data_IF_358254529375
#
_entry.id   IF_358254529375
#
_cell.length_a   1.000
_cell.length_b   1.000
_cell.length_c   1.000
_cell.angle_alpha   90.00
_cell.angle_beta   90.00
_cell.angle_gamma   90.00
#
_symmetry.space_group_name_H-M   'P 1'
#
loop_
_entity.id
_entity.type
_entity.pdbx_description
1 polymer ?
#
# COMPACT_ATOMS: atom_id res chain seq x y z
N UNK A 1 10.72 20.39 6.69
CA UNK A 1 9.49 20.90 6.88
C UNK A 1 8.64 21.27 7.58
N UNK A 2 7.59 22.35 7.68
CA UNK A 2 6.71 22.38 8.09
C UNK A 2 5.50 21.12 8.54
N UNK A 3 5.04 20.49 9.25
CA UNK A 3 4.14 20.05 9.43
C UNK A 3 2.55 19.70 8.73
N UNK A 4 2.31 21.02 8.54
CA UNK A 4 1.34 21.47 7.65
C UNK A 4 1.47 21.22 6.12
N UNK A 5 2.98 21.57 6.03
CA UNK A 5 3.65 21.12 4.67
C UNK A 5 3.72 19.76 4.24
N UNK A 6 3.84 18.83 5.18
CA UNK A 6 3.98 17.81 4.70
C UNK A 6 2.87 17.12 4.41
N UNK A 7 2.14 17.03 5.32
CA UNK A 7 0.51 16.43 4.73
C UNK A 7 -0.47 17.42 3.67
N UNK A 8 0.01 18.49 3.15
CA UNK A 8 0.10 19.29 1.92
C UNK A 8 0.43 18.74 0.63
N UNK A 9 1.94 18.32 1.00
CA UNK A 9 2.57 17.74 -0.71
C UNK A 9 2.28 16.55 -0.63
N UNK A 10 2.02 15.64 0.59
CA UNK A 10 1.33 14.16 0.29
C UNK A 10 0.47 14.51 -0.09
N UNK A 11 -0.64 14.88 0.55
CA UNK A 11 -2.24 14.76 -0.01
C UNK A 11 -2.29 15.65 -1.68
N UNK A 12 -1.69 16.63 -1.88
CA UNK A 12 -1.53 16.51 -3.55
C UNK A 12 -0.87 15.67 -4.08
N UNK A 13 0.31 14.94 -3.74
CA UNK A 13 1.04 14.21 -4.83
C UNK A 13 0.33 12.80 -4.82
N UNK A 14 -0.66 12.17 -3.90
CA UNK A 14 -1.65 10.78 -3.91
C UNK A 14 -2.87 11.54 -4.75
N UNK A 15 -2.79 12.71 -4.61
CA UNK A 15 -4.30 13.02 -5.22
C UNK A 15 -4.57 13.08 -6.77
N UNK A 16 -2.70 13.41 -7.32
CA UNK A 16 -2.15 13.72 -8.52
C UNK A 16 -2.18 12.14 -9.29
N UNK A 17 -1.16 10.80 -8.65
CA UNK A 17 -2.02 9.94 -8.48
C UNK A 17 -3.17 9.21 -8.69
N UNK A 18 -4.11 9.48 -8.25
CA UNK A 18 -5.37 8.91 -7.98
C UNK A 18 -6.11 9.41 -9.10
N UNK A 19 -5.64 10.88 -9.69
CA UNK A 19 -6.51 11.49 -10.78
C UNK A 19 -5.87 10.67 -12.30
N UNK A 20 -4.34 11.18 -12.18
CA UNK A 20 -3.81 9.75 -13.06
C UNK A 20 -4.19 8.37 -13.47
N UNK A 21 -4.58 7.61 -12.43
CA UNK A 21 -5.48 6.71 -12.28
C UNK A 21 -6.67 6.39 -12.99
N UNK A 22 -7.23 7.48 -12.33
CA UNK A 22 -8.88 7.73 -13.05
C UNK A 22 -9.06 8.06 -14.30
N UNK A 23 -8.00 8.81 -14.65
CA UNK A 23 -8.22 10.14 -15.94
C UNK A 23 -7.16 8.82 -16.88
N UNK A 24 -6.68 7.91 -16.54
CA UNK A 24 -5.90 7.18 -17.81
C UNK A 24 -6.91 6.68 -18.85
N UNK A 25 -7.70 5.94 -19.13
CA UNK A 25 -8.69 6.16 -20.07
C UNK A 25 -8.57 6.90 -21.17
N UNK A 26 -8.72 8.44 -20.39
CA UNK A 26 -8.91 9.63 -21.28
C UNK A 26 -7.78 10.27 -21.70
N UNK A 27 -7.01 10.31 -20.87
CA UNK A 27 -5.44 10.82 -20.84
C UNK A 27 -4.84 10.27 -21.77
N UNK A 28 -4.41 8.60 -21.87
CA UNK A 28 -3.91 7.89 -22.80
C UNK A 28 -3.98 7.86 -24.16
N UNK A 29 -3.22 8.42 -24.68
CA UNK A 29 -3.25 8.70 -26.48
C UNK A 29 -3.53 7.82 -27.12
N UNK A 30 -2.81 6.36 -26.76
CA UNK A 30 -2.78 5.26 -27.30
C UNK A 30 -3.43 3.97 -26.50
N UNK A 31 -3.21 3.02 -27.08
CA UNK A 31 -3.85 1.97 -26.08
C UNK A 31 -2.45 1.35 -25.75
N UNK A 32 -2.19 0.97 -24.41
CA UNK A 32 -1.14 0.65 -23.40
C UNK A 32 -0.80 -0.55 -23.84
N UNK A 33 -1.21 -1.70 -24.49
CA UNK A 33 -0.90 -2.58 -25.15
C UNK A 33 -0.95 -3.19 -26.21
N UNK A 34 -1.25 -2.09 -27.36
CA UNK A 34 -1.19 -2.01 -28.39
C UNK A 34 0.28 -2.25 -29.24
N UNK A 35 0.83 -3.28 -29.60
CA UNK A 35 2.33 -3.60 -30.13
C UNK A 35 2.64 -3.14 -31.71
N UNK A 36 3.59 -2.49 -31.42
CA UNK A 36 4.28 -2.29 -32.87
C UNK A 36 5.55 -2.36 -33.51
N UNK A 37 6.16 -3.04 -33.91
CA UNK A 37 7.21 -3.88 -34.30
C UNK A 37 8.30 -2.52 -34.96
N UNK A 38 7.47 -1.81 -35.78
CA UNK A 38 8.26 -0.53 -36.15
C UNK A 38 8.47 0.18 -35.54
N UNK A 39 7.77 0.65 -34.47
CA UNK A 39 7.28 1.70 -33.08
C UNK A 39 8.41 0.91 -32.30
N UNK A 40 9.26 -0.15 -32.35
CA UNK A 40 10.05 -0.53 -31.43
C UNK A 40 11.84 0.40 -30.66
N UNK A 41 11.75 0.90 -29.69
CA UNK A 41 12.15 2.01 -29.28
C UNK A 41 12.10 3.09 -29.73
N UNK A 42 10.96 3.54 -30.51
CA UNK A 42 11.47 4.86 -31.09
C UNK A 42 11.23 6.43 -30.14
N UNK A 43 11.57 6.92 -30.38
CA UNK A 43 11.76 8.03 -30.02
C UNK A 43 10.38 9.23 -29.89
N UNK A 44 10.50 10.07 -28.38
CA UNK A 44 9.58 10.93 -28.19
C UNK A 44 8.80 11.94 -29.54
N UNK A 45 7.88 11.63 -29.63
CA UNK A 45 6.98 12.48 -30.71
C UNK A 45 5.82 13.06 -30.85
N UNK A 46 4.82 13.58 -31.33
CA UNK A 46 3.93 14.15 -30.97
C UNK A 46 2.53 13.04 -30.77
N UNK A 47 2.87 11.83 -31.56
CA UNK A 47 2.10 10.84 -31.57
C UNK A 47 1.98 9.77 -29.91
N UNK A 48 2.99 10.10 -29.82
CA UNK A 48 4.06 8.98 -28.42
C UNK A 48 5.18 9.85 -27.78
N UNK A 49 4.57 10.83 -27.00
CA UNK A 49 4.98 11.70 -25.91
C UNK A 49 6.27 11.65 -25.30
N UNK A 50 6.49 10.29 -24.94
CA UNK A 50 7.57 9.80 -24.07
C UNK A 50 8.00 8.76 -24.94
N UNK A 51 8.03 8.53 -26.05
CA UNK A 51 8.15 7.51 -27.15
C UNK A 51 7.28 6.14 -26.65
N UNK A 52 7.99 5.27 -26.99
CA UNK A 52 7.97 3.26 -27.60
C UNK A 52 8.77 2.54 -26.69
N UNK A 53 8.16 1.69 -26.17
CA UNK A 53 9.40 0.85 -25.82
C UNK A 53 9.71 -0.60 -26.74
N UNK A 54 10.05 -1.36 -26.05
CA UNK A 54 11.32 -2.60 -26.54
C UNK A 54 9.90 -3.28 -27.57
N UNK A 55 8.53 -2.94 -27.26
CA UNK A 55 7.27 -3.87 -28.11
C UNK A 55 6.80 -2.50 -29.09
N UNK A 56 7.00 -1.67 -28.45
CA UNK A 56 6.66 -0.42 -29.75
C UNK A 56 5.34 -0.11 -29.14
N UNK A 57 4.72 -0.06 -27.75
CA UNK A 57 4.14 0.10 -27.03
C UNK A 57 4.20 1.43 -26.75
N UNK A 58 2.69 2.68 -26.75
CA UNK A 58 3.12 4.06 -25.85
C UNK A 58 3.46 3.65 -24.48
N UNK A 59 4.86 4.59 -24.04
CA UNK A 59 5.46 4.92 -23.00
C UNK A 59 3.91 5.54 -21.74
N UNK A 60 3.78 7.00 -22.77
CA UNK A 60 2.86 7.39 -21.61
C UNK A 60 1.70 6.85 -21.10
N UNK A 61 1.08 6.01 -22.15
CA UNK A 61 -0.21 5.29 -22.10
C UNK A 61 0.17 4.32 -20.90
N UNK A 62 1.05 3.55 -21.37
CA UNK A 62 1.50 2.12 -20.07
C UNK A 62 1.93 3.27 -18.68
N UNK A 63 2.18 4.17 -18.18
CA UNK A 63 2.61 5.09 -17.25
C UNK A 63 1.22 5.50 -16.60
N UNK A 64 0.28 5.39 -17.41
CA UNK A 64 -0.88 6.21 -17.11
C UNK A 64 -1.48 5.17 -16.24
N UNK A 65 -1.79 4.07 -17.35
CA UNK A 65 -2.63 2.63 -16.65
C UNK A 65 -1.93 2.20 -15.87
N UNK A 66 -0.23 2.07 -15.67
CA UNK A 66 0.43 1.72 -14.37
C UNK A 66 0.08 2.11 -13.28
N UNK A 67 -0.45 3.53 -12.92
CA UNK A 67 -1.43 4.07 -12.01
C UNK A 67 -2.23 3.65 -11.17
N UNK A 68 -3.49 3.21 -12.03
CA UNK A 68 -4.36 2.38 -11.69
C UNK A 68 -4.25 0.98 -12.05
N UNK A 69 -3.07 0.02 -12.59
CA UNK A 69 -2.73 -1.37 -11.71
C UNK A 69 -2.35 -1.25 -10.68
N UNK A 70 -1.44 -0.48 -10.17
CA UNK A 70 -0.04 -0.29 -9.07
C UNK A 70 -1.03 0.03 -7.79
N UNK A 71 -2.12 1.13 -8.14
CA UNK A 71 -2.49 1.72 -6.90
C UNK A 71 -4.40 1.29 -6.92
N UNK A 72 -4.47 0.97 -7.95
CA UNK A 72 -6.11 0.43 -7.98
C UNK A 72 -6.17 -0.96 -7.27
N UNK A 73 -5.63 -1.64 -7.61
CA UNK A 73 -5.32 -3.19 -6.65
C UNK A 73 -4.96 -3.08 -5.44
N UNK A 74 -4.01 -2.31 -5.10
CA UNK A 74 -3.46 -2.28 -3.73
C UNK A 74 -4.58 -2.22 -2.68
N UNK A 75 -4.59 -0.12 -3.20
CA UNK A 75 -5.34 0.16 -2.26
C UNK A 75 -6.75 -0.29 -1.49
N UNK A 76 -7.76 -0.82 -2.31
CA UNK A 76 -8.99 -1.36 -2.56
C UNK A 76 -8.70 -2.78 -1.12
N UNK A 77 -7.65 -3.39 -1.19
CA UNK A 77 -7.39 -4.52 -0.55
C UNK A 77 -7.36 -4.28 1.15
N UNK A 78 -6.18 -3.73 0.66
CA UNK A 78 -5.36 -2.77 2.10
C UNK A 78 -6.28 -2.30 3.26
N UNK A 79 -7.36 -1.73 2.45
CA UNK A 79 -8.37 -0.47 3.10
C UNK A 79 -9.40 -1.93 4.06
N UNK A 80 -10.18 -2.93 3.57
CA UNK A 80 -10.71 -4.04 3.90
C UNK A 80 -9.90 -4.94 4.56
N UNK A 81 -8.96 -4.94 4.89
CA UNK A 81 -7.67 -5.81 5.52
C UNK A 81 -7.30 -4.78 6.68
N UNK A 82 -7.23 -3.52 6.74
CA UNK A 82 -6.80 -2.50 7.45
C UNK A 82 -7.92 -2.76 8.58
N UNK A 83 -9.46 -2.16 8.39
CA UNK A 83 -10.67 -2.48 8.44
C UNK A 83 -10.49 -3.52 9.10
N UNK A 84 -10.83 -4.81 9.02
CA UNK A 84 -10.77 -5.74 9.74
C UNK A 84 -9.69 -6.18 10.73
N UNK A 85 -8.30 -5.55 10.82
CA UNK A 85 -7.31 -5.57 11.86
C UNK A 85 -7.64 -4.66 12.70
N UNK A 86 -8.14 -3.59 12.65
CA UNK A 86 -8.59 -2.61 13.06
C UNK A 86 -9.64 -3.50 14.37
N UNK A 87 -10.62 -3.72 14.04
CA UNK A 87 -11.65 -4.95 14.71
C UNK A 87 -10.95 -5.84 15.60
N UNK A 88 -10.53 -6.50 15.04
CA UNK A 88 -10.00 -7.78 15.32
C UNK A 88 -8.65 -7.51 16.24
N UNK A 89 -7.93 -6.59 16.14
CA UNK A 89 -6.74 -6.16 17.13
C UNK A 89 -7.16 -5.77 18.08
N UNK A 90 -8.41 -4.70 18.11
CA UNK A 90 -8.82 -4.35 19.31
C UNK A 90 -9.27 -4.59 20.42
N UNK A 91 -10.47 -5.76 19.73
CA UNK A 91 -11.25 -7.15 19.99
C UNK A 91 -10.70 -7.96 20.93
N UNK A 92 -9.49 -8.66 20.23
CA UNK A 92 -8.31 -9.34 20.95
C UNK A 92 -7.51 -8.75 22.20
N UNK A 93 -7.47 -7.86 21.65
CA UNK A 93 -6.13 -6.42 23.23
C UNK A 93 -7.57 -6.52 24.50
N UNK A 94 -9.19 -6.32 23.71
CA UNK A 94 -9.85 -5.92 24.99
C UNK A 94 -10.12 -7.24 25.83
N UNK A 95 -10.39 -8.56 24.85
CA UNK A 95 -11.04 -9.40 25.69
C UNK A 95 -9.52 -10.47 26.09
N UNK A 96 -8.38 -9.93 25.70
CA UNK A 96 -7.15 -10.71 26.38
C UNK A 96 -7.46 -12.43 26.09
N UNK A 97 -6.35 -12.58 27.50
CA UNK A 97 -6.20 -14.35 27.12
C UNK A 97 -5.92 -15.07 26.16
N UNK A 98 -6.48 -16.22 25.98
CA UNK A 98 -6.31 -17.64 24.71
C UNK A 98 -6.35 -16.50 23.54
N UNK A 99 -7.54 -16.26 23.21
CA UNK A 99 -7.99 -14.93 21.91
C UNK A 99 -6.61 -14.14 21.41
N UNK A 100 -6.45 -13.51 22.93
CA UNK A 100 -5.23 -12.67 22.11
C UNK A 100 -3.48 -12.84 22.27
N UNK A 101 -3.64 -14.58 23.10
CA UNK A 101 -2.57 -15.01 22.69
C UNK A 101 -2.13 -15.67 21.42
N UNK A 102 -3.42 -16.49 20.92
CA UNK A 102 -3.58 -17.18 19.60
C UNK A 102 -3.64 -16.00 18.25
N UNK A 103 -4.00 -14.65 18.25
CA UNK A 103 -3.28 -14.03 17.53
C UNK A 103 -2.28 -13.38 17.13
N UNK A 104 -1.45 -13.20 18.46
CA UNK A 104 -0.04 -12.75 18.76
C UNK A 104 0.98 -13.88 17.84
N UNK A 105 0.35 -15.29 18.67
CA UNK A 105 1.47 -16.47 17.84
C UNK A 105 1.04 -16.29 16.49
N UNK A 106 -0.06 -16.31 15.97
CA UNK A 106 -0.53 -16.48 14.07
C UNK A 106 0.52 -15.21 13.64
N UNK A 107 0.45 -13.86 14.13
CA UNK A 107 1.21 -12.69 13.50
C UNK A 107 2.73 -13.38 13.58
N UNK A 108 3.09 -13.41 14.72
CA UNK A 108 4.68 -13.90 15.11
C UNK A 108 4.79 -14.78 14.33
N UNK A 109 4.42 -16.27 13.94
CA UNK A 109 4.50 -16.91 12.32
C UNK A 109 4.68 -16.63 11.34
N UNK A 110 3.41 -15.41 11.35
CA UNK A 110 3.66 -15.15 9.67
C UNK A 110 4.48 -13.94 9.39
N UNK A 111 5.36 -13.30 10.37
CA UNK A 111 6.33 -12.47 10.53
C UNK A 111 7.89 -13.23 10.36
N UNK A 112 7.39 -14.07 10.62
CA UNK A 112 8.76 -14.40 11.05
C UNK A 112 9.72 -15.23 9.22
N UNK A 113 8.40 -15.05 8.61
CA UNK A 113 9.05 -15.55 7.02
C UNK A 113 8.66 -14.39 6.14
N UNK A 114 10.25 -14.61 5.54
CA UNK A 114 10.25 -12.89 4.39
C UNK A 114 9.05 -12.93 3.53
N UNK A 115 8.16 -11.98 3.33
CA UNK A 115 7.38 -11.82 2.61
C UNK A 115 7.33 -12.35 0.88
N UNK A 116 8.73 -12.42 0.65
CA UNK A 116 8.94 -12.12 -0.39
C UNK A 116 8.76 -14.05 -0.89
N UNK A 117 8.94 -14.60 0.46
CA UNK A 117 9.32 -16.50 0.41
C UNK A 117 7.49 -16.98 0.38
N UNK A 118 6.92 -16.31 1.10
CA UNK A 118 5.66 -16.48 1.50
C UNK A 118 4.97 -16.20 -0.22
N UNK A 119 5.09 -15.01 -0.49
CA UNK A 119 4.57 -15.11 -2.04
C UNK A 119 5.29 -15.69 -3.21
N UNK A 120 6.26 -16.83 -3.07
CA UNK A 120 6.85 -17.23 -3.62
C UNK A 120 6.39 -18.68 -3.90
N UNK A 121 5.96 -19.13 -2.56
CA UNK A 121 5.25 -20.67 -2.07
C UNK A 121 4.17 -20.52 -2.60
N UNK A 122 3.34 -19.65 -2.15
CA UNK A 122 1.68 -19.61 -3.14
C UNK A 122 1.80 -19.08 -4.70
N UNK A 123 2.36 -18.64 -4.75
CA UNK A 123 2.64 -18.58 -6.19
C UNK A 123 3.11 -20.14 -6.78
N UNK A 124 4.14 -20.46 -6.60
CA UNK A 124 4.07 -22.19 -6.93
C UNK A 124 3.35 -23.38 -6.51
N UNK A 125 2.52 -22.86 -5.67
CA UNK A 125 1.56 -24.15 -4.79
C UNK A 125 0.02 -23.85 -5.71
N UNK A 126 -0.34 -22.20 -6.02
CA UNK A 126 -1.46 -22.37 -6.87
C UNK A 126 -1.81 -21.90 -8.51
N UNK A 127 -1.01 -20.65 -8.65
CA UNK A 127 -0.82 -20.66 -10.03
C UNK A 127 0.00 -19.47 -9.71
N UNK A 128 0.69 -18.38 -11.51
CA UNK A 128 1.45 -17.35 -11.55
C UNK A 128 0.25 -15.86 -11.63
N UNK A 129 -0.63 -16.45 -10.53
CA UNK A 129 -1.75 -14.90 -11.20
C UNK A 129 -1.67 -13.63 -9.73
N UNK A 130 -2.21 -12.77 -10.72
CA UNK A 130 -2.08 -11.67 -9.31
C UNK A 130 -2.89 -11.67 -8.40
N UNK A 131 -3.59 -12.39 -7.99
CA UNK A 131 -4.19 -13.08 -6.83
C UNK A 131 -3.46 -13.63 -5.60
N UNK A 132 -2.42 -14.44 -6.34
CA UNK A 132 -2.08 -15.22 -5.44
C UNK A 132 -0.72 -14.15 -4.86
N UNK A 133 -0.07 -13.40 -5.85
CA UNK A 133 0.15 -12.17 -5.33
C UNK A 133 -0.55 -11.30 -4.12
N UNK A 134 -1.09 -10.97 -4.31
CA UNK A 134 -2.20 -10.13 -3.53
C UNK A 134 -2.63 -10.73 -2.54
N UNK A 135 -3.04 -12.21 -2.07
CA UNK A 135 -3.26 -13.01 -1.12
C UNK A 135 -2.12 -13.22 -0.65
N UNK A 136 -0.91 -13.07 -1.14
CA UNK A 136 0.63 -12.78 -0.52
C UNK A 136 1.08 -11.81 0.59
N UNK A 137 0.41 -10.98 0.07
CA UNK A 137 0.85 -9.44 0.61
C UNK A 137 -0.08 -9.02 1.74
N UNK A 138 -1.37 -9.55 1.11
CA UNK A 138 -2.94 -9.37 1.87
C UNK A 138 -2.45 -10.27 3.59
N UNK A 139 -2.00 -11.80 3.44
CA UNK A 139 -1.52 -12.05 4.84
C UNK A 139 -0.35 -11.58 5.66
N UNK A 140 0.72 -10.94 4.70
CA UNK A 140 1.88 -10.47 5.70
C UNK A 140 1.41 -8.87 6.15
N UNK A 141 0.65 -8.10 5.41
CA UNK A 141 -0.02 -7.09 5.82
C UNK A 141 -1.41 -7.12 6.81
N UNK A 142 -2.22 -8.31 6.56
CA UNK A 142 -2.74 -8.30 7.76
C UNK A 142 -2.02 -8.47 9.12
N UNK A 143 -0.92 -9.82 9.20
CA UNK A 143 -0.23 -9.70 10.60
C UNK A 143 0.24 -8.55 11.28
N UNK A 144 1.16 -7.87 9.77
CA UNK A 144 1.76 -6.00 10.55
C UNK A 144 0.77 -5.25 11.21
N UNK A 145 -0.89 -5.63 10.10
CA UNK A 145 -1.59 -4.47 10.67
C UNK A 145 -2.09 -4.76 12.20
N UNK A 146 -2.72 -5.82 12.14
CA UNK A 146 -2.64 -6.75 13.77
C UNK A 146 -1.93 -6.62 14.49
N UNK A 147 -0.97 -6.53 14.68
CA UNK A 147 0.36 -6.32 15.79
C UNK A 147 0.53 -4.94 15.94
N UNK A 148 0.12 -4.34 15.31
CA UNK A 148 0.00 -2.79 15.16
C UNK A 148 -0.99 -2.01 15.99
N UNK A 149 -2.15 -2.55 15.66
CA UNK A 149 -2.92 -2.09 16.45
C UNK A 149 -3.64 -2.92 17.86
N UNK A 150 -2.93 -4.13 17.68
CA UNK A 150 -3.14 -4.58 19.16
C UNK A 150 -1.38 -4.17 20.35
N UNK A 151 -0.84 -3.37 19.60
CA UNK A 151 -0.08 -2.68 20.84
C UNK A 151 -0.22 -1.28 21.14
N UNK A 152 -1.54 -0.38 20.63
CA UNK A 152 -2.07 0.69 20.66
C UNK A 152 -3.17 0.32 21.69
N UNK A 153 -4.01 -1.08 21.32
CA UNK A 153 -5.46 -1.06 21.89
C UNK A 153 -5.32 -2.36 22.63
N UNK A 154 -3.59 -2.30 23.14
CA UNK A 154 -3.45 -2.94 24.95
C UNK A 154 -2.91 -1.53 26.15
N UNK A 155 -2.45 -0.92 25.34
CA UNK A 155 -2.16 0.68 25.87
C UNK A 155 -3.40 1.14 26.27
N UNK A 156 -4.10 1.29 25.52
CA UNK A 156 -5.70 2.28 26.00
C UNK A 156 -6.28 1.68 26.76
N UNK A 157 -6.45 0.49 26.26
CA UNK A 157 -7.24 -0.42 27.70
C UNK A 157 -7.00 -0.73 29.08
N UNK A 158 -5.50 -0.27 28.89
CA UNK A 158 -4.75 -0.07 30.76
C UNK A 158 -5.24 1.49 30.95
N UNK A 159 -6.08 2.26 30.09
CA UNK A 159 -6.40 3.31 30.67
C UNK A 159 -7.88 3.67 31.52
N UNK A 160 -7.74 4.46 32.35
CA UNK A 160 -9.08 4.42 33.69
C UNK A 160 -10.18 5.09 33.08
N UNK A 161 -10.62 5.28 31.71
CA UNK A 161 -11.84 5.79 31.25
C UNK A 161 -12.37 4.33 30.85
N UNK A 162 -11.49 3.28 30.49
CA UNK A 162 -11.66 1.92 30.11
C UNK A 162 -13.14 1.21 31.31
N UNK A 163 -11.84 1.14 32.42
CA UNK A 163 -12.37 0.84 33.40
C UNK A 163 -13.89 1.76 33.67
N UNK A 164 -13.62 2.68 33.92
CA UNK A 164 -15.11 3.61 34.04
C UNK A 164 -16.14 2.77 33.27
N UNK A 165 -15.59 2.99 32.29
CA UNK A 165 -16.84 2.31 30.93
C UNK A 165 -17.37 1.11 31.53
N UNK A 166 -16.36 0.05 31.68
CA UNK A 166 -16.41 -1.31 32.25
C UNK A 166 -17.95 -1.54 33.67
N UNK A 167 -17.08 -0.81 34.72
CA UNK A 167 -17.94 -0.36 35.93
C UNK A 167 -19.22 0.33 35.91
N UNK A 168 -19.52 1.05 34.73
CA UNK A 168 -20.61 1.25 34.01
C UNK A 168 -21.65 0.62 33.16
N UNK A 169 -21.31 -0.44 33.21
CA UNK A 169 -21.97 -2.04 32.66
C UNK A 169 -21.91 -1.87 31.17
N UNK A 170 -21.23 -0.99 30.57
CA UNK A 170 -21.03 -1.12 29.23
C UNK A 170 -20.02 -2.70 28.69
N UNK A 171 -21.17 -3.43 27.49
CA UNK A 171 -20.93 -3.93 27.11
C UNK A 171 -19.61 -4.40 26.50
N UNK A 172 -18.97 -5.72 26.23
CA UNK A 172 -17.35 -5.42 26.01
C UNK A 172 -17.49 -5.13 24.24
N UNK A 173 -18.37 -5.23 23.54
CA UNK A 173 -18.49 -4.95 22.07
C UNK A 173 -18.78 -3.99 21.98
N UNK A 174 -19.15 -3.08 23.16
CA UNK A 174 -19.84 -1.02 23.23
C UNK A 174 -18.14 -1.16 23.38
N UNK A 175 -17.71 -1.11 24.25
CA UNK A 175 -16.23 -0.96 24.92
C UNK A 175 -15.42 -0.73 23.40
N UNK A 176 -15.30 -2.03 23.04
CA UNK A 176 -14.45 -1.82 21.67
C UNK A 176 -14.63 -0.67 20.81
N UNK A 177 -15.98 -0.66 19.85
CA UNK A 177 -16.59 0.03 19.05
C UNK A 177 -16.45 1.46 19.34
N UNK A 178 -16.89 1.99 20.44
CA UNK A 178 -17.54 3.00 20.94
C UNK A 178 -15.98 3.96 21.85
N UNK A 179 -15.02 3.21 22.51
CA UNK A 179 -14.21 3.51 23.61
C UNK A 179 -12.43 3.19 22.21
N UNK A 180 -12.32 1.88 22.52
CA UNK A 180 -11.59 1.82 21.82
C UNK A 180 -10.82 1.96 20.48
N UNK A 181 -11.96 1.40 19.42
CA UNK A 181 -11.19 1.77 17.95
C UNK A 181 -10.94 3.58 17.97
N UNK A 182 -12.17 4.34 18.16
CA UNK A 182 -12.19 5.96 18.12
C UNK A 182 -10.99 6.23 18.43
N UNK A 183 -9.82 5.74 19.97
CA UNK A 183 -8.76 6.31 20.42
C UNK A 183 -7.60 5.57 20.01
N UNK A 184 -7.50 4.32 19.13
CA UNK A 184 -6.38 3.69 18.65
C UNK A 184 -6.44 3.97 16.85
N UNK A 185 -7.53 4.59 16.41
CA UNK A 185 -8.02 5.26 15.33
C UNK A 185 -6.87 6.01 14.54
N UNK A 186 -6.40 7.19 15.22
CA UNK A 186 -5.14 8.11 14.82
C UNK A 186 -3.92 7.77 14.75
N UNK A 187 -3.52 6.74 15.20
CA UNK A 187 -2.62 6.24 15.49
C UNK A 187 -2.09 5.44 14.11
N UNK A 188 -3.45 4.33 14.30
CA UNK A 188 -3.66 3.56 13.07
C UNK A 188 -3.53 4.07 11.77
N UNK A 189 -4.48 5.00 11.57
CA UNK A 189 -3.91 5.80 10.33
C UNK A 189 -2.89 6.59 9.73
N UNK A 190 -1.18 6.96 10.58
CA UNK A 190 -0.17 6.74 10.54
C UNK A 190 0.10 5.89 9.55
N UNK A 191 0.14 4.64 10.35
CA UNK A 191 0.92 3.35 10.05
C UNK A 191 0.02 2.73 8.72
N UNK A 192 -0.84 3.15 8.57
CA UNK A 192 -1.82 2.46 7.37
C UNK A 192 -1.63 3.21 6.12
N UNK A 193 -1.27 4.55 6.31
CA UNK A 193 -0.74 5.13 5.46
C UNK A 193 0.84 4.65 4.92
N UNK A 194 1.45 4.68 5.64
CA UNK A 194 2.77 3.82 5.50
C UNK A 194 2.67 2.60 5.08
N UNK A 195 1.89 2.21 5.57
CA UNK A 195 1.30 0.59 4.63
C UNK A 195 1.24 0.40 3.33
N UNK A 196 0.08 1.84 2.72
CA UNK A 196 -0.19 1.71 1.26
C UNK A 196 1.55 1.81 0.30
N UNK A 197 2.09 2.78 0.97
CA UNK A 197 3.81 3.04 0.04
C UNK A 197 3.81 1.46 0.28
N UNK A 198 4.45 0.86 1.61
CA UNK A 198 4.86 -0.70 1.85
C UNK A 198 4.77 -1.89 0.85
N UNK A 199 2.60 -1.42 0.69
CA UNK A 199 2.37 -2.69 -0.54
C UNK A 199 2.67 -2.55 -1.86
N UNK A 200 2.54 -0.79 -2.22
CA UNK A 200 2.61 -0.71 -3.46
C UNK A 200 4.01 -0.84 -4.43
N UNK A 201 5.27 -0.79 -3.20
CA UNK A 201 6.68 -1.53 -3.54
C UNK A 201 6.50 -2.96 -3.66
N UNK A 202 5.71 -3.56 -2.85
CA UNK A 202 6.11 -4.97 -2.58
C UNK A 202 5.53 -5.14 -3.93
N UNK A 203 3.85 -5.13 -4.00
CA UNK A 203 3.65 -5.42 -5.61
C UNK A 203 4.36 -5.35 -6.90
N UNK A 204 4.84 -4.11 -7.04
CA UNK A 204 6.33 -3.60 -8.09
C UNK A 204 7.11 -4.28 -7.93
N UNK A 205 7.86 -4.76 -6.55
CA UNK A 205 8.93 -5.62 -6.77
C UNK A 205 8.76 -6.65 -7.43
N UNK A 206 7.78 -7.68 -7.09
CA UNK A 206 7.01 -8.91 -7.31
C UNK A 206 6.77 -9.04 -8.85
N UNK A 207 5.76 -7.89 -9.23
CA UNK A 207 5.92 -8.03 -10.56
C UNK A 207 7.26 -7.31 -11.45
N UNK A 208 8.33 -6.68 -10.69
CA UNK A 208 9.52 -6.49 -11.38
C UNK A 208 10.88 -7.93 -11.30
N UNK A 209 10.06 -8.62 -10.51
CA UNK A 209 10.68 -10.73 -10.47
C UNK A 209 9.92 -11.28 -11.40
N UNK A 210 8.67 -10.73 -12.44
CA UNK A 210 7.92 -11.31 -12.92
C UNK A 210 7.15 -12.37 -12.29
N UNK A 211 6.86 -11.79 -11.43
CA UNK A 211 6.05 -12.94 -10.20
C UNK A 211 4.29 -12.27 -10.19
N UNK A 212 3.40 -12.79 -10.52
CA UNK A 212 1.78 -12.43 -10.10
C UNK A 212 1.37 -11.90 -11.35
N UNK A 213 2.02 -11.44 -12.53
CA UNK A 213 1.64 -10.14 -13.25
C UNK A 213 1.60 -10.65 -14.66
N UNK A 214 0.64 -10.58 -15.63
CA UNK A 214 0.32 -11.35 -16.91
C UNK A 214 1.62 -10.65 -17.93
N UNK A 215 2.10 -10.99 -18.85
CA UNK A 215 3.32 -10.41 -19.38
C UNK A 215 2.30 -8.88 -20.36
N UNK A 216 2.98 -8.32 -20.07
CA UNK A 216 2.78 -7.07 -20.81
C UNK A 216 1.60 -5.91 -20.16
N UNK A 217 1.11 -6.66 -19.09
CA UNK A 217 0.39 -5.63 -17.91
C UNK A 217 0.95 -4.30 -17.39
N UNK A 218 0.46 -3.23 -18.27
CA UNK A 218 0.92 -1.76 -17.51
C UNK A 218 1.23 -1.53 -16.37
N UNK A 219 1.99 -1.82 -15.67
CA UNK A 219 2.01 -2.16 -13.79
C UNK A 219 3.55 -1.41 -14.10
N UNK A 220 3.60 -0.40 -13.11
CA UNK A 220 5.29 0.05 -13.02
C UNK A 220 6.12 -1.05 -13.03
N UNK A 221 6.11 -1.80 -11.37
CA UNK A 221 7.38 -3.25 -11.68
C UNK A 221 7.54 -3.53 -12.72
N UNK A 222 6.28 -4.20 -13.18
CA UNK A 222 6.64 -5.25 -14.72
C UNK A 222 7.37 -4.19 -15.81
N UNK A 223 7.05 -3.08 -15.86
CA UNK A 223 7.47 -1.65 -17.02
C UNK A 223 9.08 -2.05 -16.68
N UNK A 224 9.67 -1.76 -15.62
CA UNK A 224 11.02 -2.10 -14.87
C UNK A 224 11.53 -3.11 -15.27
N UNK A 225 10.85 -4.37 -15.25
CA UNK A 225 11.38 -5.95 -15.53
C UNK A 225 11.52 -5.47 -16.98
N UNK A 226 10.68 -5.19 -17.80
CA UNK A 226 10.72 -5.03 -19.32
C UNK A 226 11.85 -3.97 -20.04
N UNK A 227 11.59 -2.95 -19.13
CA UNK A 227 12.57 -2.19 -19.13
C UNK A 227 14.29 -2.31 -19.37
N UNK A 228 14.66 -3.55 -18.27
CA UNK A 228 15.97 -3.76 -17.90
C UNK A 228 17.02 -4.23 -18.95
N UNK A 229 16.06 -4.84 -20.02
CA UNK A 229 17.15 -5.19 -21.03
C UNK A 229 17.55 -4.03 -22.20
N UNK A 230 17.26 -3.14 -21.74
CA UNK A 230 17.48 -1.47 -22.33
C UNK A 230 17.93 -0.77 -21.98
N UNK A 231 18.40 -0.82 -20.44
CA UNK A 231 19.18 0.32 -19.56
C UNK A 231 19.93 0.99 -21.00
N UNK A 232 20.84 0.39 -21.36
CA UNK A 232 22.07 1.07 -22.07
C UNK A 232 21.27 1.69 -23.39
N UNK A 233 20.30 1.19 -24.06
CA UNK A 233 20.13 2.06 -25.45
C UNK A 233 18.81 3.35 -25.12
N UNK A 234 18.35 3.01 -23.82
CA UNK A 234 17.02 3.91 -23.83
C UNK A 234 16.67 3.83 -22.63
N UNK A 235 17.59 4.36 -21.71
CA UNK A 235 17.48 4.68 -19.92
C UNK A 235 16.16 5.06 -19.58
N UNK A 236 15.53 5.96 -20.39
CA UNK A 236 13.87 6.62 -19.63
C UNK A 236 13.22 5.44 -19.15
N UNK A 237 12.72 4.27 -20.28
CA UNK A 237 12.42 3.75 -19.96
C UNK A 237 12.15 2.87 -18.31
N UNK A 238 13.47 3.32 -17.66
CA UNK A 238 13.47 2.66 -16.59
C UNK A 238 13.13 4.02 -15.55
N UNK A 239 13.54 5.29 -15.99
CA UNK A 239 13.41 6.31 -14.98
C UNK A 239 11.85 6.55 -15.31
N UNK A 240 11.43 6.87 -15.72
CA UNK A 240 9.82 6.66 -15.64
C UNK A 240 8.93 6.54 -14.62
N UNK A 241 8.99 4.96 -15.11
CA UNK A 241 8.19 3.85 -14.14
C UNK A 241 8.91 4.27 -12.36
N UNK A 242 10.10 4.31 -12.60
CA UNK A 242 11.13 4.35 -11.42
C UNK A 242 10.58 5.70 -10.46
N UNK A 243 10.18 7.08 -11.72
CA UNK A 243 10.19 8.16 -11.07
C UNK A 243 8.87 8.22 -10.30
N UNK A 244 7.33 7.36 -11.08
CA UNK A 244 5.99 7.40 -10.38
C UNK A 244 6.23 6.19 -9.19
N UNK A 245 7.20 5.36 -9.44
CA UNK A 245 6.99 4.39 -7.74
C UNK A 245 7.47 5.28 -6.66
N UNK A 246 8.82 6.03 -6.91
CA UNK A 246 9.15 6.73 -6.17
C UNK A 246 8.33 7.74 -5.26
N UNK A 247 7.68 9.07 -6.36
CA UNK A 247 6.82 9.85 -5.99
C UNK A 247 5.40 9.37 -5.37
N UNK A 248 4.78 8.35 -6.01
CA UNK A 248 3.70 7.82 -5.87
C UNK A 248 3.81 7.41 -3.72
N UNK A 249 4.85 6.34 -3.89
CA UNK A 249 5.42 6.20 -2.24
C UNK A 249 5.67 7.52 -1.66
N UNK A 250 6.15 8.35 -1.96
CA UNK A 250 6.79 9.10 -1.28
C UNK A 250 5.44 10.21 -0.53
N UNK A 251 4.40 10.47 -1.52
CA UNK A 251 3.34 11.00 -1.16
C UNK A 251 2.42 10.02 0.00
N UNK A 252 2.46 9.13 0.22
CA UNK A 252 2.14 8.27 1.58
C UNK A 252 2.97 8.15 2.19
N UNK A 253 3.93 8.51 2.12
CA UNK A 253 5.06 8.48 3.31
C UNK A 253 5.28 9.64 4.01
N UNK A 254 4.88 10.74 3.50
CA UNK A 254 4.70 12.10 3.91
C UNK A 254 3.63 12.74 4.55
N UNK A 255 2.36 11.82 3.95
CA UNK A 255 1.28 12.24 4.82
C UNK A 255 1.51 11.26 6.09
N UNK A 256 1.82 10.26 6.02
CA UNK A 256 1.87 9.31 7.53
C UNK A 256 2.85 10.09 8.63
N UNK A 257 3.94 10.79 8.06
CA UNK A 257 4.91 11.63 8.85
C UNK A 257 4.43 12.80 9.58
N UNK A 258 3.61 13.76 8.45
CA UNK A 258 2.61 14.94 9.26
C UNK A 258 2.02 14.26 9.68
N UNK A 259 0.95 13.42 9.86
CA UNK A 259 -0.34 12.69 10.46
C UNK A 259 0.38 12.66 11.76
N UNK A 260 1.59 11.83 11.84
CA UNK A 260 2.13 11.28 13.02
C UNK A 260 2.83 12.65 14.17
N UNK A 261 3.51 13.63 13.05
CA UNK A 261 3.61 14.74 14.01
C UNK A 261 2.36 15.56 14.30
N UNK A 262 1.03 15.56 13.82
CA UNK A 262 -0.17 16.12 14.10
C UNK A 262 -0.86 15.01 15.59
N UNK A 263 -1.08 14.15 15.71
CA UNK A 263 -0.80 13.23 16.72
C UNK A 263 -0.09 13.15 17.91
N UNK A 264 0.98 13.21 18.03
CA UNK A 264 2.20 13.53 19.04
C UNK A 264 2.45 14.63 19.75
N UNK A 265 1.81 15.35 18.88
CA UNK A 265 1.46 16.97 19.82
C UNK A 265 0.77 16.82 20.85
N UNK A 266 -0.57 16.63 20.52
CA UNK A 266 -1.67 16.28 21.65
C UNK A 266 -1.41 15.50 22.72
N UNK A 267 -0.96 14.95 22.48
CA UNK A 267 -0.50 14.05 23.96
C UNK A 267 0.68 14.69 24.71
N UNK A 268 1.33 15.73 23.98
CA UNK A 268 2.49 16.01 25.12
C UNK A 268 1.44 17.30 25.60
N UNK A 269 0.22 17.97 24.91
CA UNK A 269 -0.08 19.46 25.57
C UNK A 269 -1.50 18.54 26.52
N UNK A 270 -1.41 17.36 26.45
CA UNK A 270 -2.73 16.91 27.68
C UNK A 270 -1.75 16.81 29.28
N UNK A 271 -0.58 16.46 29.16
CA UNK A 271 0.20 16.04 30.36
C UNK A 271 1.08 17.48 30.83
N UNK A 272 0.46 18.83 30.21
CA UNK A 272 1.23 20.41 31.53
C UNK A 272 0.19 20.52 31.65
#
# INVERSE_FOLDING_TARGET
MKRKGQIIVGLALILIFILMALAAPLLAPNDPNATGLALKNAPPSSEYPLGCDQMGRCELSRLLYGARYSMGLTIPVLIVLAAFALFVGCYSSYKGGLVDEVIRILCDILMAFPLIVIAMALVSAVDNSVASVIIAIGISMLAWFLRMVRSYAKTECGKEYIEAARIAGASGLRIVLRHLIPNVFPQFVVYFTTGIATAIMSVSSFAFLGVGLIAGTPEWGAMLNEARNSVYSNPALLIYPGICLIVGCAGFNLLGEGLRDAIGKEDDICVA
#
